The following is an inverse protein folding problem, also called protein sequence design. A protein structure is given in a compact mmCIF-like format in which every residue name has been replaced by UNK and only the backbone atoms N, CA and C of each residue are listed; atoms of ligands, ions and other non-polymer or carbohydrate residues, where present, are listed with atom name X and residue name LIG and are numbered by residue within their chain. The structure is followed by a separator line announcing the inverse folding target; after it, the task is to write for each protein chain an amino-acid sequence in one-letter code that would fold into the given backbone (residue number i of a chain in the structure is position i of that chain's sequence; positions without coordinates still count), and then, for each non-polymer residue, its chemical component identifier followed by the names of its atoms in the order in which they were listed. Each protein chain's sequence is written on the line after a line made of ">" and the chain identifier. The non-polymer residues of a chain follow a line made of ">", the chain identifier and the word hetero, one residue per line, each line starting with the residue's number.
data_IF_500764046401
#
_entry.id   IF_500764046401
#
_cell.length_a   1.000
_cell.length_b   1.000
_cell.length_c   1.000
_cell.angle_alpha   90.00
_cell.angle_beta   90.00
_cell.angle_gamma   90.00
#
_symmetry.space_group_name_H-M   'P 1'
#
loop_
_entity.id
_entity.type
_entity.pdbx_description
1 polymer ?
#
# COMPACT_ATOMS: atom_id res chain seq x y z
N UNK A 1 -9.68 3.82 31.94
CA UNK A 1 -8.65 3.93 31.03
C UNK A 1 -8.67 5.38 30.87
N UNK A 2 -7.95 6.39 31.12
CA UNK A 2 -7.98 7.92 31.54
C UNK A 2 -7.78 8.29 29.82
N UNK A 3 -8.22 8.27 28.92
CA UNK A 3 -7.56 9.28 27.70
C UNK A 3 -6.38 10.47 27.72
N UNK A 4 -5.88 10.06 27.16
CA UNK A 4 -4.62 11.43 27.20
C UNK A 4 -5.27 12.51 26.85
N UNK A 5 -5.28 13.44 27.40
CA UNK A 5 -5.08 14.44 27.41
C UNK A 5 -3.83 15.09 25.70
N UNK A 6 -4.42 15.47 24.74
CA UNK A 6 -3.15 16.24 23.81
C UNK A 6 -2.33 17.37 24.18
N UNK A 7 -0.96 16.97 24.38
CA UNK A 7 -0.36 17.56 24.39
C UNK A 7 -0.28 18.96 23.91
N UNK A 8 -0.51 20.24 24.06
CA UNK A 8 -0.53 21.57 24.16
C UNK A 8 0.46 22.09 23.12
N UNK A 9 0.52 22.11 21.75
CA UNK A 9 1.62 22.64 20.46
C UNK A 9 2.49 21.49 19.67
N UNK A 10 1.50 20.43 19.55
CA UNK A 10 2.19 19.48 18.74
C UNK A 10 1.31 19.48 17.20
N UNK A 11 1.59 20.07 15.69
CA UNK A 11 0.57 20.36 14.25
C UNK A 11 -0.16 19.03 14.91
N UNK A 12 -1.46 19.64 14.67
CA UNK A 12 -2.26 18.22 14.17
C UNK A 12 -2.48 17.00 13.01
N UNK A 13 -2.21 15.86 13.61
CA UNK A 13 -1.97 15.14 12.71
C UNK A 13 -2.89 14.98 11.29
N UNK A 14 -2.02 14.93 10.40
CA UNK A 14 -2.85 14.54 8.65
C UNK A 14 -3.56 13.37 8.60
N UNK A 15 -3.92 12.29 9.51
CA UNK A 15 -5.22 11.64 9.60
C UNK A 15 -4.78 11.28 10.91
N UNK A 16 -5.97 11.12 11.43
CA UNK A 16 -6.17 10.35 13.01
C UNK A 16 -8.02 9.64 12.89
N UNK A 17 -7.59 8.02 12.62
CA UNK A 17 -8.64 7.32 12.72
C UNK A 17 -8.69 6.56 14.13
N UNK A 18 -9.84 6.68 14.92
CA UNK A 18 -9.92 6.11 16.49
C UNK A 18 -11.15 5.12 16.26
N UNK A 19 -10.96 3.42 16.39
CA UNK A 19 -11.76 2.92 16.79
C UNK A 19 -13.09 2.25 15.19
N UNK A 20 -12.48 2.71 14.37
CA UNK A 20 -13.20 3.04 12.77
C UNK A 20 -14.02 1.98 12.22
N UNK A 21 -15.53 1.79 12.36
CA UNK A 21 -15.95 0.36 11.70
C UNK A 21 -16.76 0.94 10.57
N UNK A 22 -17.12 -0.03 9.88
CA UNK A 22 -18.10 0.10 8.57
C UNK A 22 -18.77 -1.05 8.21
N UNK A 23 -19.85 -1.30 8.13
CA UNK A 23 -20.57 -2.61 7.78
C UNK A 23 -21.73 -2.75 6.07
N UNK A 24 -21.39 -3.05 5.63
CA UNK A 24 -22.26 -3.09 4.69
C UNK A 24 -23.16 -4.53 4.48
N UNK A 25 -23.88 -3.95 4.49
CA UNK A 25 -25.40 -5.34 4.80
C UNK A 25 -24.65 -6.63 6.07
N UNK A 26 -24.43 -7.65 5.05
CA UNK A 26 -23.74 -8.78 6.44
C UNK A 26 -22.30 -9.02 6.36
N UNK A 27 -21.48 -7.74 5.45
CA UNK A 27 -19.80 -7.54 4.81
C UNK A 27 -19.64 -6.83 6.15
N UNK A 28 -18.84 -6.86 7.55
CA UNK A 28 -17.95 -5.99 8.35
C UNK A 28 -16.64 -5.90 7.53
N UNK A 29 -16.85 -4.55 6.76
CA UNK A 29 -15.69 -4.07 6.10
C UNK A 29 -14.32 -3.53 7.02
N UNK A 30 -14.48 -2.76 7.57
CA UNK A 30 -13.69 -2.05 8.70
C UNK A 30 -14.35 -2.08 10.40
N UNK A 31 -13.29 -2.96 10.85
CA UNK A 31 -13.33 -3.59 12.48
C UNK A 31 -13.05 -3.12 13.52
N UNK A 32 -12.50 -1.50 13.85
CA UNK A 32 -12.00 -0.99 14.94
C UNK A 32 -10.57 -0.58 14.21
N UNK A 33 -10.42 0.14 13.08
CA UNK A 33 -9.08 0.42 12.74
C UNK A 33 -8.74 2.11 14.04
N UNK A 34 -7.65 1.65 14.58
CA UNK A 34 -7.15 3.13 15.10
C UNK A 34 -5.93 2.89 14.00
N UNK A 35 -5.59 4.67 13.59
CA UNK A 35 -4.46 4.84 12.70
C UNK A 35 -4.36 6.50 12.77
N UNK A 36 -3.38 6.77 13.29
CA UNK A 36 -2.78 8.04 13.42
C UNK A 36 -1.50 8.11 11.91
N UNK A 37 -1.56 9.52 10.97
CA UNK A 37 -0.60 9.68 10.27
C UNK A 37 -0.06 11.36 10.48
N UNK A 38 1.17 11.39 10.35
CA UNK A 38 2.27 12.24 10.79
C UNK A 38 1.67 13.33 9.65
N UNK A 39 2.02 14.67 9.28
CA UNK A 39 2.16 15.39 8.51
C UNK A 39 3.60 15.04 7.69
N UNK A 40 3.43 15.22 7.06
CA UNK A 40 4.50 14.93 5.73
C UNK A 40 5.53 13.43 5.47
N UNK A 41 4.29 12.28 6.47
CA UNK A 41 4.64 10.89 6.35
C UNK A 41 3.80 10.38 4.58
N UNK A 42 4.84 9.74 3.99
CA UNK A 42 4.75 8.44 3.03
C UNK A 42 4.21 7.52 3.76
N UNK A 43 2.20 7.18 3.96
CA UNK A 43 1.91 5.91 4.57
C UNK A 43 1.32 4.91 3.20
N UNK A 44 1.86 3.67 3.24
CA UNK A 44 1.18 2.98 1.90
C UNK A 44 0.25 2.13 2.84
N UNK A 45 -0.56 1.69 2.51
CA UNK A 45 -1.85 0.71 2.73
C UNK A 45 -1.62 -0.38 1.94
N UNK A 46 -1.88 -1.71 2.64
CA UNK A 46 -1.43 -2.79 1.67
C UNK A 46 -2.19 -3.45 2.25
N UNK A 47 -2.50 -5.11 1.76
CA UNK A 47 -3.75 -6.08 2.01
C UNK A 47 -4.38 -6.01 1.11
N UNK A 48 -4.82 -7.62 1.03
CA UNK A 48 -5.57 -7.94 -0.12
C UNK A 48 -6.96 -7.60 -0.36
N UNK A 49 -7.71 -7.85 -1.60
CA UNK A 49 -9.38 -7.58 -2.33
C UNK A 49 -9.81 -7.71 -0.82
N UNK A 50 -10.86 -6.77 -0.78
CA UNK A 50 -11.66 -7.12 0.59
C UNK A 50 -11.03 -6.78 2.04
N UNK A 51 -9.64 -6.26 2.36
CA UNK A 51 -9.25 -5.78 3.74
C UNK A 51 -9.81 -4.74 4.02
N UNK A 52 -10.60 -3.87 3.40
CA UNK A 52 -11.10 -3.00 3.88
C UNK A 52 -10.78 -1.66 3.58
N UNK A 53 -9.62 -1.14 2.23
CA UNK A 53 -8.45 -0.58 2.30
C UNK A 53 -9.47 0.79 1.60
N UNK A 54 -9.85 0.45 0.11
CA UNK A 54 -11.01 1.10 -0.02
C UNK A 54 -12.38 1.88 0.59
N UNK A 55 -12.37 0.98 1.72
CA UNK A 55 -13.43 1.67 2.60
C UNK A 55 -13.18 2.44 3.50
N UNK A 56 -12.11 2.31 4.02
CA UNK A 56 -10.97 2.84 4.93
C UNK A 56 -11.24 4.47 4.40
N UNK A 57 -10.52 4.60 2.85
CA UNK A 57 -9.95 5.59 1.86
C UNK A 57 -11.32 6.66 2.12
N UNK A 58 -12.63 5.89 1.34
CA UNK A 58 -13.80 5.89 1.59
C UNK A 58 -14.10 7.23 2.72
N UNK A 59 -14.30 6.80 4.21
CA UNK A 59 -14.35 7.30 5.45
C UNK A 59 -13.17 8.14 5.65
N UNK A 60 -12.16 8.28 5.25
CA UNK A 60 -11.09 9.32 5.33
C UNK A 60 -11.49 10.85 3.94
N UNK A 61 -11.82 10.52 3.09
CA UNK A 61 -12.45 11.42 1.95
C UNK A 61 -13.91 11.87 2.38
N UNK A 62 -14.51 11.20 3.33
CA UNK A 62 -15.92 12.05 3.40
C UNK A 62 -16.90 11.07 3.12
N UNK A 63 -16.73 10.12 1.88
CA UNK A 63 -17.66 9.81 0.82
C UNK A 63 -18.57 8.54 1.84
N UNK A 64 -18.12 7.93 2.15
CA UNK A 64 -18.90 7.00 3.65
C UNK A 64 -18.61 7.55 4.76
N UNK A 65 -19.49 7.03 5.34
CA UNK A 65 -19.86 7.80 7.66
C UNK A 65 -19.12 6.44 7.95
N UNK A 66 -18.54 6.64 8.99
CA UNK A 66 -18.50 5.21 9.75
C UNK A 66 -19.60 5.04 10.52
N UNK A 67 -19.93 3.61 10.49
CA UNK A 67 -21.25 3.25 11.92
C UNK A 67 -20.42 3.40 12.75
N UNK A 68 -18.86 3.57 13.73
CA UNK A 68 -18.88 3.57 15.02
C UNK A 68 -17.58 4.11 14.57
N UNK A 69 -16.59 4.90 15.87
CA UNK A 69 -15.52 5.70 15.41
C UNK A 69 -15.26 7.24 15.10
N UNK A 70 -14.26 7.96 14.97
CA UNK A 70 -14.02 8.96 14.40
C UNK A 70 -12.91 8.66 13.05
N UNK A 71 -13.58 9.73 12.21
CA UNK A 71 -12.17 9.58 11.50
C UNK A 71 -11.84 11.93 12.11
N UNK A 72 -10.65 11.73 11.53
CA UNK A 72 -10.77 13.70 11.42
C UNK A 72 -8.90 13.48 10.45
N UNK A 73 -8.89 15.22 9.79
CA UNK A 73 -8.07 15.04 9.11
C UNK A 73 -7.34 16.28 9.29
N UNK A 74 -6.13 16.77 10.23
CA UNK A 74 -5.65 17.90 10.35
C UNK A 74 -6.65 18.97 11.55
N UNK A 75 -7.26 17.62 12.28
CA UNK A 75 -7.76 18.23 13.32
C UNK A 75 -9.33 18.40 12.44
N UNK A 76 -10.11 18.22 11.91
CA UNK A 76 -11.23 18.58 10.99
C UNK A 76 -12.40 17.68 10.79
N UNK A 77 -13.40 17.52 10.75
CA UNK A 77 -14.39 16.59 9.86
C UNK A 77 -13.78 16.64 8.52
N UNK A 78 -13.57 14.96 7.81
CA UNK A 78 -13.32 15.36 6.45
C UNK A 78 -13.63 16.15 5.53
N UNK A 79 -15.39 16.46 5.17
CA UNK A 79 -15.80 17.39 4.48
C UNK A 79 -15.55 18.64 4.79
N UNK A 80 -14.81 18.89 6.10
CA UNK A 80 -14.42 20.42 6.42
C UNK A 80 -13.38 20.46 5.70
N UNK A 81 -12.00 19.53 5.92
CA UNK A 81 -10.88 19.64 4.94
C UNK A 81 -10.87 20.24 3.45
N UNK A 82 -11.74 18.87 2.78
CA UNK A 82 -12.03 19.00 1.37
C UNK A 82 -12.51 20.29 0.82
N UNK A 83 -13.30 20.99 2.18
CA UNK A 83 -13.92 22.24 1.56
C UNK A 83 -12.89 23.20 1.30
N UNK A 84 -11.71 22.84 2.12
CA UNK A 84 -10.41 24.23 2.74
C UNK A 84 -9.50 23.83 1.30
N UNK A 85 -9.83 22.80 0.43
CA UNK A 85 -8.84 22.11 -0.44
C UNK A 85 -7.62 21.06 0.19
N UNK A 86 -7.65 20.86 1.96
CA UNK A 86 -6.29 20.29 2.52
C UNK A 86 -6.28 18.77 1.82
N UNK A 87 -7.20 18.42 1.34
CA UNK A 87 -7.53 16.98 1.03
C UNK A 87 -7.32 17.45 -0.74
N UNK A 88 -6.76 15.88 -1.59
CA UNK A 88 -7.22 15.45 -2.92
C UNK A 88 -6.80 14.17 -2.90
N UNK A 89 -7.78 13.64 -4.02
CA UNK A 89 -7.43 12.22 -4.20
C UNK A 89 -7.47 11.45 -5.72
N UNK A 90 -6.67 10.53 -6.18
CA UNK A 90 -6.50 9.93 -7.31
C UNK A 90 -7.20 8.80 -6.91
N UNK A 91 -8.71 8.16 -7.41
CA UNK A 91 -9.12 6.85 -7.14
C UNK A 91 -8.92 6.04 -8.18
N UNK A 92 -8.98 4.71 -8.12
CA UNK A 92 -8.81 3.51 -9.17
C UNK A 92 -9.93 3.86 -10.15
N UNK A 93 -11.43 4.70 -9.93
CA UNK A 93 -11.84 4.49 -10.97
C UNK A 93 -12.44 6.30 -10.64
N UNK A 94 -12.48 6.89 -12.29
CA UNK A 94 -12.80 8.31 -12.59
C UNK A 94 -12.53 8.35 -14.06
N UNK A 95 -13.85 8.83 -14.37
CA UNK A 95 -13.98 9.10 -15.92
C UNK A 95 -13.12 10.52 -16.46
N UNK A 96 -12.33 10.44 -17.48
CA UNK A 96 -11.83 11.69 -18.24
C UNK A 96 -12.49 12.02 -19.43
N UNK A 97 -12.86 13.05 -19.57
CA UNK A 97 -13.48 13.41 -20.64
C UNK A 97 -12.57 13.35 -21.67
N UNK A 98 -12.45 12.63 -22.86
CA UNK A 98 -12.01 11.80 -23.57
C UNK A 98 -11.45 13.03 -25.55
N UNK A 99 -12.62 13.77 -25.71
CA UNK A 99 -12.73 14.87 -25.99
C UNK A 99 -11.82 15.92 -26.08
N UNK A 100 -11.65 16.48 -25.02
CA UNK A 100 -11.03 17.18 -24.46
C UNK A 100 -9.15 17.12 -24.71
N UNK A 101 -8.30 18.66 -24.42
CA UNK A 101 -7.25 18.17 -24.16
C UNK A 101 -7.15 17.56 -23.35
N UNK A 102 -5.41 17.52 -22.82
CA UNK A 102 -4.74 17.40 -21.30
C UNK A 102 -5.08 18.84 -20.54
N UNK A 103 -4.46 19.86 -21.31
CA UNK A 103 -4.21 21.40 -21.25
C UNK A 103 -6.13 21.76 -20.41
N UNK A 104 -6.71 21.27 -21.51
CA UNK A 104 -8.29 22.14 -21.25
C UNK A 104 -8.92 21.03 -20.06
N UNK A 105 -8.99 19.78 -19.77
CA UNK A 105 -8.88 18.98 -18.59
C UNK A 105 -8.64 19.44 -17.58
N UNK A 106 -7.00 19.90 -17.16
CA UNK A 106 -6.68 20.44 -15.94
C UNK A 106 -7.32 21.48 -15.72
N UNK A 107 -7.37 22.79 -16.87
CA UNK A 107 -8.05 23.79 -16.61
C UNK A 107 -9.40 24.04 -16.05
N UNK A 108 -10.06 22.96 -17.03
CA UNK A 108 -11.72 22.82 -16.62
C UNK A 108 -11.94 22.37 -15.24
N UNK A 109 -10.68 21.29 -14.72
CA UNK A 109 -10.48 21.15 -13.18
C UNK A 109 -10.09 22.45 -12.32
N UNK A 110 -9.47 23.04 -12.51
CA UNK A 110 -8.81 24.43 -12.15
C UNK A 110 -10.04 25.22 -11.70
N UNK A 111 -10.86 25.54 -12.87
CA UNK A 111 -11.79 26.19 -12.70
C UNK A 111 -13.16 25.81 -11.42
N UNK A 112 -13.01 24.32 -10.62
CA UNK A 112 -14.24 24.71 -9.66
C UNK A 112 -13.15 24.89 -8.76
N UNK A 113 -12.05 24.94 -8.49
CA UNK A 113 -11.07 25.57 -7.03
C UNK A 113 -11.33 27.06 -7.21
N UNK A 114 -11.38 27.55 -5.57
CA UNK A 114 -11.80 28.92 -5.15
C UNK A 114 -10.01 29.46 -5.65
N UNK A 115 -9.29 28.56 -5.61
CA UNK A 115 -7.91 28.52 -5.62
C UNK A 115 -7.17 27.46 -6.10
N UNK A 116 -6.22 27.59 -7.63
CA UNK A 116 -5.56 26.33 -7.90
C UNK A 116 -4.16 26.96 -7.80
N UNK A 117 -3.74 26.29 -8.08
CA UNK A 117 -1.73 26.52 -8.42
C UNK A 117 -1.90 26.55 -10.22
N UNK A 118 -1.22 27.47 -11.07
CA UNK A 118 -0.94 27.32 -12.12
C UNK A 118 -0.88 25.71 -13.00
N UNK A 119 -1.85 25.55 -13.31
CA UNK A 119 -1.95 24.51 -14.70
C UNK A 119 -0.61 23.75 -15.36
N UNK A 120 -0.05 24.74 -15.77
CA UNK A 120 1.42 24.38 -16.44
C UNK A 120 2.31 24.08 -15.66
N UNK A 121 2.59 24.37 -14.36
CA UNK A 121 2.93 23.81 -13.11
C UNK A 121 2.89 22.17 -12.86
N UNK A 122 0.97 21.98 -12.63
CA UNK A 122 0.76 20.73 -12.11
C UNK A 122 1.02 19.99 -13.48
N UNK A 123 1.03 20.34 -14.34
CA UNK A 123 1.17 19.32 -15.84
C UNK A 123 2.65 18.93 -15.87
N UNK A 124 3.95 20.04 -15.50
CA UNK A 124 4.91 19.64 -15.25
C UNK A 124 5.05 18.66 -14.53
N UNK A 125 5.32 18.95 -13.06
CA UNK A 125 5.10 18.44 -11.91
C UNK A 125 4.32 16.61 -11.67
N UNK A 126 3.26 16.41 -12.76
CA UNK A 126 2.87 15.38 -12.97
C UNK A 126 3.58 14.67 -14.38
N UNK A 127 4.38 15.18 -15.11
CA UNK A 127 5.52 15.07 -16.23
C UNK A 127 4.67 15.01 -17.44
N UNK A 128 3.40 15.56 -17.65
CA UNK A 128 3.14 15.56 -19.03
C UNK A 128 2.66 16.63 -19.62
N UNK A 129 3.18 17.74 -19.19
CA UNK A 129 3.50 18.62 -20.06
C UNK A 129 3.56 18.84 -21.26
N UNK A 130 4.52 18.00 -22.24
CA UNK A 130 4.96 17.62 -23.03
C UNK A 130 3.73 17.00 -24.47
N UNK A 131 3.08 17.16 -23.65
CA UNK A 131 1.31 16.35 -24.53
C UNK A 131 -0.21 17.18 -23.99
N UNK A 132 0.28 18.53 -23.29
CA UNK A 132 -0.53 19.43 -23.34
C UNK A 132 -1.76 19.78 -23.77
N UNK A 133 -1.61 19.59 -25.31
CA UNK A 133 -2.22 19.67 -26.40
C UNK A 133 -3.02 18.48 -26.83
N UNK A 134 -3.11 17.12 -26.48
CA UNK A 134 -3.23 15.74 -26.87
C UNK A 134 -4.20 15.80 -26.51
N UNK A 135 -5.09 15.40 -26.78
CA UNK A 135 -6.34 14.53 -26.15
C UNK A 135 -6.22 13.67 -26.01
N UNK A 136 -7.31 13.46 -24.79
CA UNK A 136 -6.97 12.42 -23.89
C UNK A 136 -7.55 11.24 -23.97
N UNK A 137 -8.31 11.29 -25.01
CA UNK A 137 -8.33 9.87 -25.46
C UNK A 137 -7.75 9.35 -26.61
N UNK A 138 -6.51 9.94 -27.09
CA UNK A 138 -4.97 9.36 -27.53
C UNK A 138 -4.07 9.17 -26.71
N UNK A 139 -4.42 9.79 -25.20
CA UNK A 139 -3.22 9.27 -24.31
C UNK A 139 -3.43 7.50 -23.62
N UNK A 140 -2.05 7.28 -23.18
CA UNK A 140 -2.15 5.85 -22.58
C UNK A 140 -2.66 5.83 -21.49
N UNK A 141 -2.82 4.29 -20.88
CA UNK A 141 -3.24 4.63 -19.49
C UNK A 141 -2.66 5.46 -18.28
N UNK A 142 -1.29 4.76 -18.86
CA UNK A 142 -0.43 5.72 -17.98
C UNK A 142 -0.36 7.35 -17.92
N UNK A 143 -0.37 7.66 -18.83
CA UNK A 143 -0.20 9.21 -19.41
C UNK A 143 -2.09 9.69 -18.83
N UNK A 144 -3.09 8.87 -19.13
CA UNK A 144 -4.51 9.45 -18.30
C UNK A 144 -4.03 9.30 -16.73
N UNK A 145 -3.15 8.62 -16.19
CA UNK A 145 -3.60 8.56 -14.46
C UNK A 145 -2.59 9.51 -14.59
N UNK A 146 -1.60 9.91 -14.90
CA UNK A 146 -0.87 11.47 -14.74
C UNK A 146 -1.31 12.30 -15.18
N UNK A 147 -2.28 12.83 -15.66
CA UNK A 147 -4.00 13.49 -16.03
C UNK A 147 -4.59 13.82 -14.67
N UNK A 148 -4.97 12.84 -14.03
CA UNK A 148 -5.55 12.46 -13.10
C UNK A 148 -4.63 13.06 -11.68
N UNK A 149 -3.59 12.69 -11.60
CA UNK A 149 -2.56 13.30 -10.29
C UNK A 149 -2.02 14.78 -10.60
N UNK A 150 -1.91 15.30 -11.98
CA UNK A 150 -2.69 16.63 -12.22
C UNK A 150 -3.27 17.81 -11.76
N UNK A 151 -4.65 16.59 -11.97
CA UNK A 151 -5.84 17.60 -11.60
C UNK A 151 -5.84 17.65 -10.11
N UNK A 152 -5.32 16.14 -9.26
CA UNK A 152 -5.12 16.31 -8.02
C UNK A 152 -3.92 17.11 -7.04
N UNK A 153 -3.51 17.76 -8.06
CA UNK A 153 -2.65 18.55 -7.09
C UNK A 153 -2.97 19.83 -7.76
N UNK A 154 -4.13 20.28 -8.49
CA UNK A 154 -4.29 21.66 -8.58
C UNK A 154 -5.20 22.50 -7.48
N UNK A 155 -5.86 21.87 -6.04
CA UNK A 155 -6.18 22.60 -5.37
C UNK A 155 -4.81 23.04 -3.91
N UNK A 156 -3.80 22.53 -4.41
CA UNK A 156 -2.39 22.70 -3.65
C UNK A 156 -2.61 21.71 -2.55
N UNK A 157 -3.16 20.46 -2.21
CA UNK A 157 -3.38 19.71 -1.02
C UNK A 157 -2.14 19.31 -0.05
N UNK A 158 -2.43 19.39 0.97
CA UNK A 158 -1.32 18.96 2.18
C UNK A 158 -1.43 17.84 2.54
N UNK A 159 -3.12 16.95 2.24
CA UNK A 159 -2.92 15.41 1.96
C UNK A 159 -3.25 15.03 0.28
N UNK A 160 -2.61 13.91 0.21
CA UNK A 160 -2.67 13.33 -1.30
C UNK A 160 -3.02 11.77 -0.84
N UNK A 161 -4.21 11.82 -1.32
CA UNK A 161 -4.81 10.11 -1.13
C UNK A 161 -4.73 9.13 -2.72
N UNK A 162 -3.88 8.47 -2.83
CA UNK A 162 -3.67 7.43 -4.00
C UNK A 162 -4.53 6.33 -4.29
N UNK A 163 -5.18 5.26 -4.95
CA UNK A 163 -5.81 4.52 -4.88
C UNK A 163 -4.91 3.84 -6.01
N UNK A 164 -4.31 2.83 -6.28
CA UNK A 164 -3.79 2.16 -7.04
C UNK A 164 -2.64 2.84 -8.10
N UNK A 165 -2.09 3.75 -7.78
CA UNK A 165 -2.00 5.22 -8.79
C UNK A 165 -1.01 4.76 -10.06
N UNK A 166 -0.36 3.76 -9.76
CA UNK A 166 0.54 3.17 -10.92
C UNK A 166 -0.04 2.05 -11.65
N UNK A 167 -1.46 2.04 -11.89
CA UNK A 167 -1.90 1.01 -12.55
C UNK A 167 -2.06 1.39 -14.18
N UNK A 168 -1.55 0.63 -15.06
CA UNK A 168 -1.16 0.83 -16.28
C UNK A 168 0.37 1.40 -16.64
N UNK A 169 1.05 1.80 -15.93
CA UNK A 169 2.31 2.40 -16.20
C UNK A 169 2.83 1.51 -16.29
N UNK A 170 3.82 1.84 -17.46
CA UNK A 170 5.31 0.96 -17.63
C UNK A 170 6.49 1.06 -16.47
N UNK A 171 7.37 0.62 -16.31
CA UNK A 171 8.11 0.67 -15.46
C UNK A 171 9.46 1.94 -15.41
N UNK A 172 9.55 2.55 -16.22
CA UNK A 172 9.76 4.10 -16.31
C UNK A 172 9.19 5.17 -15.64
N UNK A 173 7.76 4.91 -16.58
CA UNK A 173 6.57 5.90 -15.72
C UNK A 173 6.19 5.67 -14.36
N UNK A 174 6.22 4.62 -13.87
CA UNK A 174 6.13 4.39 -12.73
C UNK A 174 7.05 4.99 -11.62
N UNK A 175 8.07 4.70 -11.94
CA UNK A 175 9.87 5.29 -11.23
C UNK A 175 9.47 6.98 -11.79
N UNK A 176 9.27 7.55 -12.59
CA UNK A 176 8.84 9.00 -12.93
C UNK A 176 7.87 8.94 -11.88
N UNK A 177 6.43 8.82 -11.54
CA UNK A 177 5.59 9.05 -10.77
C UNK A 177 6.00 8.75 -9.49
N UNK A 178 6.79 7.96 -8.89
CA UNK A 178 7.22 8.28 -7.68
C UNK A 178 8.25 8.95 -7.19
N UNK A 179 9.30 9.39 -8.23
CA UNK A 179 10.16 10.29 -8.16
C UNK A 179 9.20 11.83 -7.88
N UNK A 180 8.29 11.93 -8.69
CA UNK A 180 7.33 13.17 -8.39
C UNK A 180 6.79 13.39 -6.87
N UNK A 181 6.01 11.88 -6.61
CA UNK A 181 5.63 12.04 -5.18
C UNK A 181 6.56 12.05 -4.25
N UNK A 182 7.78 11.58 -4.14
CA UNK A 182 8.49 11.85 -3.27
C UNK A 182 9.21 13.21 -2.99
N UNK A 183 9.89 13.76 -4.46
CA UNK A 183 9.54 15.08 -4.03
C UNK A 183 8.78 16.23 -3.22
N UNK A 184 7.58 15.94 -3.42
CA UNK A 184 6.39 16.42 -3.12
C UNK A 184 5.87 16.67 -1.43
N UNK A 185 6.53 15.12 -1.10
CA UNK A 185 6.79 14.90 0.42
C UNK A 185 7.76 15.15 1.08
N UNK A 186 9.46 15.79 0.27
CA UNK A 186 10.12 15.94 0.99
C UNK A 186 9.81 18.04 1.28
N UNK A 187 8.89 18.36 0.75
CA UNK A 187 8.32 19.58 0.64
C UNK A 187 7.18 19.64 1.76
N UNK A 188 6.88 18.65 2.08
CA UNK A 188 6.20 18.40 3.58
C UNK A 188 5.21 18.15 3.51
N UNK A 189 4.76 17.42 1.62
CA UNK A 189 3.37 17.02 1.24
C UNK A 189 2.64 15.56 2.27
N UNK A 190 2.12 15.16 3.01
CA UNK A 190 1.14 13.46 3.57
C UNK A 190 0.39 13.19 2.19
N UNK A 191 1.05 12.03 2.12
CA UNK A 191 0.83 11.01 1.00
C UNK A 191 -0.20 9.72 1.78
N UNK A 192 -1.29 9.16 1.64
CA UNK A 192 -1.60 8.05 1.89
C UNK A 192 -1.94 7.65 0.49
N UNK A 193 -1.19 5.94 0.31
CA UNK A 193 -1.56 5.09 -0.85
C UNK A 193 -1.68 3.87 -0.55
N UNK A 194 -2.81 3.26 -1.58
CA UNK A 194 -3.06 2.30 -1.57
C UNK A 194 -2.84 1.58 -2.92
N UNK A 195 -2.01 0.02 -2.74
CA UNK A 195 -1.06 -0.64 -3.71
C UNK A 195 -1.49 -2.05 -3.59
N UNK A 196 -1.27 -2.69 -4.51
CA UNK A 196 -1.12 -4.59 -4.56
C UNK A 196 0.04 -4.52 -4.58
N UNK A 197 1.16 -3.70 -5.22
CA UNK A 197 2.21 -3.50 -5.58
C UNK A 197 3.43 -3.63 -4.43
N UNK A 198 3.76 -4.33 -3.75
CA UNK A 198 4.31 -4.66 -2.69
C UNK A 198 5.66 -3.74 -2.70
N UNK A 199 6.24 -4.34 -4.08
CA UNK A 199 7.44 -3.74 -4.22
C UNK A 199 7.51 -1.71 -4.34
N UNK A 200 6.78 -1.45 -4.60
CA UNK A 200 6.03 0.42 -4.30
C UNK A 200 6.05 0.49 -2.98
N UNK A 201 5.02 -0.19 -2.04
CA UNK A 201 5.56 0.32 -0.77
C UNK A 201 6.56 0.05 0.01
N UNK A 202 7.67 -1.14 -0.64
CA UNK A 202 9.01 -1.31 -0.41
C UNK A 202 9.79 0.42 -0.60
N UNK A 203 9.83 0.66 -1.90
CA UNK A 203 10.64 1.15 -2.36
C UNK A 203 10.47 3.06 -2.02
N UNK A 204 8.82 3.27 -1.97
CA UNK A 204 8.88 4.62 -1.40
C UNK A 204 7.81 4.77 -0.42
N UNK A 205 7.49 3.95 0.30
CA UNK A 205 6.62 4.67 1.92
C UNK A 205 7.57 4.42 2.72
N UNK A 206 7.46 5.30 3.89
CA UNK A 206 8.04 5.61 5.17
C UNK A 206 7.60 4.71 6.30
N UNK A 207 5.95 4.37 5.90
CA UNK A 207 5.63 3.57 6.46
C UNK A 207 4.41 2.33 5.87
N UNK A 208 4.22 1.23 6.53
CA UNK A 208 3.60 0.40 6.09
C UNK A 208 2.39 -0.02 7.07
N UNK A 209 1.10 0.15 6.96
CA UNK A 209 0.30 -0.21 7.11
C UNK A 209 -0.52 -1.34 6.50
N UNK A 210 -0.63 -2.71 7.09
CA UNK A 210 -0.82 -3.93 6.28
C UNK A 210 -2.70 -3.96 7.54
N UNK A 211 -3.58 -4.40 6.20
CA UNK A 211 -4.69 -4.60 6.47
C UNK A 211 -4.92 -5.98 6.15
N UNK A 212 -6.04 -6.73 7.31
CA UNK A 212 -6.44 -7.72 6.68
C UNK A 212 -7.84 -7.68 7.51
N UNK A 213 -8.92 -8.33 6.56
CA UNK A 213 -10.40 -8.60 7.26
C UNK A 213 -10.79 -6.96 7.89
N UNK A 214 -10.36 -6.38 7.74
CA UNK A 214 -10.82 -5.08 8.05
C UNK A 214 -10.32 -4.25 9.08
N UNK A 215 -8.70 -5.08 9.59
CA UNK A 215 -8.15 -4.74 10.70
C UNK A 215 -7.16 -4.34 10.53
N UNK A 216 -5.89 -3.87 11.29
CA UNK A 216 -4.45 -3.52 11.47
C UNK A 216 -3.79 -4.59 11.73
N UNK A 217 -2.78 -5.16 10.86
CA UNK A 217 -2.23 -6.87 11.55
C UNK A 217 -0.87 -6.82 11.68
N UNK A 218 -0.25 -5.20 10.76
CA UNK A 218 0.87 -4.77 11.02
C UNK A 218 1.11 -3.50 10.68
N UNK A 219 2.20 -2.41 11.04
CA UNK A 219 2.36 -1.25 11.29
C UNK A 219 3.79 -0.94 11.49
N UNK A 220 4.05 -0.12 10.61
CA UNK A 220 5.72 0.02 10.99
C UNK A 220 6.53 0.20 9.59
N UNK A 221 7.76 0.29 9.91
CA UNK A 221 8.82 0.84 8.52
C UNK A 221 8.68 -0.29 7.96
N UNK A 222 8.90 -0.76 6.60
CA UNK A 222 9.66 -1.72 5.88
C UNK A 222 10.59 -3.01 6.39
N UNK A 223 10.92 -2.30 6.85
CA UNK A 223 12.41 -3.18 7.78
C UNK A 223 11.31 -4.08 8.89
N UNK A 224 10.39 -3.27 9.83
CA UNK A 224 9.98 -3.80 10.79
C UNK A 224 8.65 -4.43 10.25
N UNK A 225 7.78 -4.32 9.38
CA UNK A 225 7.24 -4.94 8.17
C UNK A 225 7.90 -6.83 8.38
N UNK A 226 8.92 -6.57 7.61
CA UNK A 226 9.50 -7.60 6.89
C UNK A 226 10.34 -8.67 8.44
N UNK A 227 10.56 -7.83 9.46
CA UNK A 227 10.88 -8.43 10.62
C UNK A 227 10.04 -9.89 11.64
N UNK A 228 8.40 -9.11 10.83
CA UNK A 228 7.08 -10.19 11.33
C UNK A 228 7.29 -11.05 11.26
N UNK A 229 7.88 -11.45 9.87
CA UNK A 229 7.93 -12.86 9.08
C UNK A 229 9.06 -13.34 9.22
N UNK A 230 8.75 -14.05 10.36
CA UNK A 230 10.04 -14.50 11.41
C UNK A 230 10.94 -15.46 10.21
N UNK A 231 12.13 -15.18 9.87
CA UNK A 231 13.00 -16.10 9.57
C UNK A 231 14.04 -15.51 8.27
N UNK A 232 14.78 -16.38 7.76
CA UNK A 232 15.29 -16.10 6.59
C UNK A 232 15.43 -16.80 5.59
N UNK A 233 15.29 -16.88 4.02
CA UNK A 233 15.73 -17.67 2.92
C UNK A 233 16.92 -17.55 2.36
N UNK A 234 17.31 -19.18 2.92
CA UNK A 234 18.65 -19.86 2.13
C UNK A 234 18.32 -20.19 0.43
N UNK A 235 18.71 -19.49 -0.46
CA UNK A 235 19.08 -19.72 -1.99
C UNK A 235 20.01 -20.42 -2.47
N UNK A 236 20.00 -21.60 -2.64
CA UNK A 236 20.91 -23.00 -3.81
C UNK A 236 20.72 -23.04 -4.40
N UNK A 237 21.51 -23.71 -5.56
CA UNK A 237 21.96 -23.89 -6.70
C UNK A 237 21.95 -25.11 -6.33
N UNK A 238 21.44 -26.95 -6.63
CA UNK A 238 21.67 -27.81 -5.76
C UNK A 238 21.05 -29.20 -6.58
N UNK A 239 21.52 -29.57 -7.81
CA UNK A 239 21.27 -30.81 -8.65
C UNK A 239 20.38 -31.89 -8.13
N UNK A 240 19.41 -32.27 -8.33
CA UNK A 240 18.94 -33.57 -7.59
C UNK A 240 18.67 -33.72 -6.10
N UNK A 241 18.05 -32.39 -5.67
CA UNK A 241 17.99 -32.06 -4.52
C UNK A 241 16.53 -33.34 -3.94
N UNK A 242 16.78 -33.44 -2.75
CA UNK A 242 15.77 -34.38 -1.98
C UNK A 242 14.84 -33.11 -1.52
N UNK A 243 13.87 -33.21 -1.28
CA UNK A 243 12.89 -32.36 -0.02
C UNK A 243 13.00 -32.84 0.86
N UNK A 244 12.85 -34.37 0.94
CA UNK A 244 12.97 -35.23 2.64
C UNK A 244 14.31 -34.71 3.86
N UNK A 245 15.28 -34.74 2.84
CA UNK A 245 16.57 -34.42 3.24
C UNK A 245 16.60 -33.32 3.50
N UNK A 246 16.29 -32.31 2.93
CA UNK A 246 16.36 -30.63 3.44
C UNK A 246 15.43 -30.11 4.12
N UNK A 247 14.09 -31.03 4.28
CA UNK A 247 12.78 -30.49 5.63
C UNK A 247 13.65 -31.15 6.72
N UNK A 248 14.38 -32.18 6.67
CA UNK A 248 14.84 -32.71 7.89
C UNK A 248 16.19 -31.54 9.15
N UNK A 249 16.52 -30.84 7.83
CA UNK A 249 17.85 -29.91 8.22
C UNK A 249 16.99 -28.91 9.50
N UNK A 250 17.83 -29.16 10.63
CA UNK A 250 17.20 -28.54 11.74
C UNK A 250 17.22 -26.75 11.36
N UNK A 251 15.86 -26.43 12.23
CA UNK A 251 16.23 -24.43 11.49
C UNK A 251 15.20 -24.94 10.14
N UNK A 252 15.24 -25.71 9.15
CA UNK A 252 14.27 -25.18 7.92
C UNK A 252 13.22 -25.73 8.62
N UNK A 253 11.94 -24.25 8.26
CA UNK A 253 10.42 -24.14 8.18
C UNK A 253 10.15 -24.80 7.33
N UNK A 254 10.43 -24.50 5.65
CA UNK A 254 9.80 -25.18 4.28
C UNK A 254 10.60 -24.77 3.39
N UNK A 255 10.51 -25.74 2.40
CA UNK A 255 11.84 -26.06 1.39
C UNK A 255 10.68 -25.90 0.14
N UNK A 256 11.22 -25.21 -0.72
CA UNK A 256 10.64 -25.18 -2.16
C UNK A 256 12.26 -25.76 -3.22
N UNK A 257 11.59 -26.38 -4.06
CA UNK A 257 12.52 -26.86 -4.95
C UNK A 257 12.11 -26.25 -6.56
N UNK A 258 12.82 -25.71 -7.19
CA UNK A 258 12.66 -25.10 -8.82
C UNK A 258 13.61 -25.24 -9.42
N UNK A 259 13.51 -26.78 -10.02
CA UNK A 259 14.77 -27.39 -10.52
C UNK A 259 15.63 -27.69 -10.12
N UNK A 260 16.78 -26.72 -10.27
CA UNK A 260 18.27 -27.20 -9.40
C UNK A 260 18.23 -25.88 -8.34
N UNK A 261 17.11 -24.78 -8.28
CA UNK A 261 17.22 -23.66 -7.46
C UNK A 261 16.50 -24.84 -6.16
N UNK A 262 17.11 -24.03 -5.31
CA UNK A 262 16.48 -24.80 -3.64
C UNK A 262 16.66 -23.43 -2.60
N UNK A 263 14.86 -22.97 -2.23
CA UNK A 263 14.78 -22.22 -1.83
C UNK A 263 14.43 -22.76 0.17
N UNK A 264 14.96 -22.35 0.92
CA UNK A 264 15.18 -23.32 1.71
C UNK A 264 14.20 -21.49 3.41
N UNK A 265 13.06 -21.64 3.27
CA UNK A 265 12.84 -20.90 4.36
C UNK A 265 13.07 -21.85 6.03
N UNK A 266 13.82 -20.79 6.51
CA UNK A 266 14.60 -20.78 7.36
C UNK A 266 14.66 -20.14 8.95
N UNK A 267 14.53 -20.47 10.07
CA UNK A 267 14.31 -20.01 11.61
C UNK A 267 16.02 -19.87 12.12
N UNK A 268 16.58 -20.99 11.51
CA UNK A 268 18.21 -20.57 11.87
C UNK A 268 18.99 -20.61 10.05
N UNK A 269 18.79 -19.91 9.50
CA UNK A 269 19.75 -19.40 8.26
C UNK A 269 21.35 -20.12 8.31
N UNK A 270 21.97 -19.80 9.68
CA UNK A 270 23.46 -20.53 9.73
C UNK A 270 23.40 -21.84 9.80
N UNK A 271 22.38 -22.47 10.44
CA UNK A 271 22.94 -23.92 10.46
C UNK A 271 22.20 -24.48 8.90
N UNK A 272 20.84 -23.92 8.55
CA UNK A 272 20.95 -24.64 6.97
C UNK A 272 22.10 -23.82 6.17
N UNK A 273 22.86 -23.27 6.12
CA UNK A 273 23.66 -22.32 5.58
C UNK A 273 24.95 -23.51 5.29
N UNK A 274 25.32 -23.68 6.85
CA UNK A 274 26.28 -24.84 7.27
C UNK A 274 26.14 -26.05 7.03
N UNK A 275 25.03 -26.70 6.36
CA UNK A 275 24.59 -28.13 6.56
C UNK A 275 24.87 -28.46 4.79
N UNK A 276 24.48 -27.26 4.17
CA UNK A 276 24.22 -27.04 2.41
C UNK A 276 25.53 -26.81 2.14
N UNK A 277 26.70 -26.14 2.85
CA UNK A 277 28.02 -25.91 2.58
C UNK A 277 29.08 -27.34 2.46
N UNK A 278 28.93 -27.68 3.80
CA UNK A 278 29.41 -28.85 4.23
C UNK A 278 29.00 -30.58 4.04
N UNK A 279 27.84 -30.49 3.26
CA UNK A 279 27.22 -31.83 3.51
C UNK A 279 26.67 -32.08 2.05
N UNK A 280 26.39 -31.16 1.19
CA UNK A 280 25.51 -31.35 -0.10
C UNK A 280 26.65 -30.86 -1.32
N UNK A 281 26.69 -31.15 -2.20
CA UNK A 281 27.18 -30.18 -3.41
C UNK A 281 26.74 -28.93 -4.11
N UNK A 282 25.98 -27.94 -3.24
CA UNK A 282 25.56 -26.68 -2.96
C UNK A 282 26.40 -25.28 -3.30
N UNK A 283 25.73 -25.21 -4.67
CA UNK A 283 26.40 -23.62 -5.32
C UNK A 283 26.23 -22.42 -4.97
N UNK A 284 26.43 -21.42 -5.18
CA UNK A 284 26.05 -20.19 -5.29
C UNK A 284 24.96 -20.09 -4.49
N UNK A 285 25.20 -20.02 -3.20
CA UNK A 285 24.29 -20.09 -1.81
C UNK A 285 24.02 -18.47 -1.42
N UNK A 286 23.05 -18.06 -1.33
CA UNK A 286 22.89 -16.92 -0.80
C UNK A 286 21.71 -16.55 0.14
N UNK A 287 21.62 -15.88 1.36
CA UNK A 287 21.18 -16.20 2.72
C UNK A 287 20.69 -14.57 2.39
N UNK A 288 19.12 -14.46 2.05
CA UNK A 288 18.13 -13.34 1.84
C UNK A 288 17.46 -12.95 3.46
N UNK A 289 17.09 -11.69 3.68
CA UNK A 289 15.86 -11.56 4.64
C UNK A 289 15.02 -11.54 3.83
N UNK A 290 13.55 -12.31 4.48
CA UNK A 290 12.02 -12.18 3.76
C UNK A 290 11.98 -11.31 3.54
N UNK A 291 11.50 -10.83 1.96
CA UNK A 291 11.11 -10.14 1.48
C UNK A 291 9.46 -9.41 2.35
N UNK A 292 9.14 -8.66 1.89
CA UNK A 292 7.60 -7.58 1.80
C UNK A 292 6.53 -8.93 1.42
N UNK A 293 6.54 -9.77 0.64
CA UNK A 293 5.86 -10.42 0.04
C UNK A 293 5.75 -11.31 0.77
N UNK A 294 6.94 -12.45 1.55
CA UNK A 294 6.95 -13.18 1.96
C UNK A 294 6.12 -12.69 3.40
N UNK A 295 6.59 -11.72 4.16
CA UNK A 295 5.86 -10.87 5.51
C UNK A 295 4.04 -11.01 5.05
N UNK A 296 3.84 -10.17 4.03
CA UNK A 296 2.55 -10.45 3.30
C UNK A 296 1.82 -11.38 3.51
N UNK A 297 2.17 -12.37 3.07
CA UNK A 297 1.96 -14.12 2.83
C UNK A 297 1.76 -14.58 4.16
N UNK A 298 2.68 -14.59 5.11
CA UNK A 298 2.68 -15.12 6.31
C UNK A 298 1.82 -14.79 7.31
N UNK A 299 1.35 -13.00 7.33
CA UNK A 299 0.36 -12.43 7.91
C UNK A 299 -0.95 -12.37 7.07
N UNK A 300 -1.20 -12.78 6.40
CA UNK A 300 -2.47 -12.71 5.10
C UNK A 300 -2.88 -14.05 4.87
N UNK A 301 -1.78 -15.51 5.42
CA UNK A 301 -2.42 -16.86 5.42
C UNK A 301 -3.27 -17.75 6.27
N UNK A 302 -3.18 -17.34 7.57
CA UNK A 302 -3.40 -18.06 8.34
C UNK A 302 -4.56 -18.78 8.58
N UNK A 303 -5.33 -18.39 7.96
CA UNK A 303 -6.99 -18.86 8.24
C UNK A 303 -7.62 -19.99 7.44
N UNK A 304 -7.38 -20.44 6.36
CA UNK A 304 -7.31 -21.17 5.33
C UNK A 304 -7.32 -22.78 5.49
N UNK A 305 -6.83 -23.23 7.16
CA UNK A 305 -6.47 -24.65 7.43
C UNK A 305 -7.95 -25.09 8.73
N UNK A 306 -8.45 -23.87 9.14
CA UNK A 306 -9.39 -24.24 10.46
C UNK A 306 -10.77 -23.92 10.31
N UNK A 307 -11.29 -23.60 8.92
CA UNK A 307 -12.29 -23.98 8.17
C UNK A 307 -12.70 -25.43 7.48
N UNK A 308 -11.77 -25.88 7.00
CA UNK A 308 -12.08 -27.29 6.14
C UNK A 308 -11.88 -28.48 7.38
N UNK A 309 -11.45 -28.04 7.95
CA UNK A 309 -11.34 -29.52 9.50
C UNK A 309 -12.86 -29.42 10.38
N UNK A 310 -13.87 -27.83 9.89
CA UNK A 310 -15.33 -27.69 11.20
C UNK A 310 -15.96 -28.71 10.01
N UNK A 311 -16.24 -28.44 8.80
CA UNK A 311 -17.40 -29.37 7.90
C UNK A 311 -17.12 -31.13 7.69
N UNK A 312 -16.05 -31.43 7.87
CA UNK A 312 -15.86 -32.81 7.83
C UNK A 312 -16.72 -33.41 9.28
N UNK A 313 -17.80 -32.92 10.11
CA UNK A 313 -18.54 -33.93 10.83
C UNK A 313 -19.43 -34.50 9.92
N UNK A 314 -19.64 -35.86 9.82
CA UNK A 314 -20.62 -36.43 9.53
C UNK A 314 -22.09 -36.26 10.40
N UNK A 315 -23.01 -36.04 9.64
CA UNK A 315 -24.16 -35.91 9.97
C UNK A 315 -24.60 -37.49 11.26
N UNK A 316 -25.10 -37.80 12.01
CA UNK A 316 -25.51 -39.04 12.69
C UNK A 316 -26.57 -39.19 11.89
N UNK A 317 -27.05 -40.19 11.37
CA UNK A 317 -28.51 -41.17 10.72
C UNK A 317 -29.24 -41.32 12.08
#
# INVERSE_FOLDING_TARGET
>A
MTAARPVAGSPPLAIQLSGLRKTFGPVQAVKGIDLNVAPGEIVAFLGPNGAGKTSTIDMILGLSHPDAGRVSVYGMQPRQAIARGLISAVMQTGGLLKDLTVAETARYTASLFTRSQPVDEALKRAGIAAIADRKVGKCSGGEQQRLRFAMALLPDPELLILDEPTTGMDVEGRRSFWGAIRQDAEQGRTVLFATHYLEEADAYADRIVLLRHGQVVADGTSAEVKALAAGRTVRVTLPGADETVLRAIPGADSVEIRGDTVLIHASDSDDVARYLLTSTCGRDLEVTTRGLEDAFIALTSDDNNTQEQRDERPVPR
#
